data_IF_922653084362
#
_entry.id   IF_922653084362
#
_cell.length_a   1.000
_cell.length_b   1.000
_cell.length_c   1.000
_cell.angle_alpha   90.00
_cell.angle_beta   90.00
_cell.angle_gamma   90.00
#
_symmetry.space_group_name_H-M   'P 1'
#
loop_
_entity.id
_entity.type
_entity.pdbx_description
1 polymer ?
#
# COMPACT_ATOMS: atom_id res chain seq x y z
N UNK A 1 14.09 -4.96 -15.94
CA UNK A 1 13.17 -5.61 -15.51
C UNK A 1 13.20 -7.11 -15.02
N UNK A 2 14.54 -7.24 -14.17
CA UNK A 2 15.00 -8.84 -14.12
C UNK A 2 15.62 -8.79 -12.91
N UNK A 3 15.17 -8.15 -11.37
CA UNK A 3 15.60 -8.20 -10.00
C UNK A 3 15.10 -9.55 -9.49
N UNK A 4 13.95 -10.15 -9.97
CA UNK A 4 13.04 -11.42 -9.44
C UNK A 4 13.10 -12.60 -10.61
N UNK A 5 14.10 -12.77 -10.63
CA UNK A 5 14.05 -14.42 -11.44
C UNK A 5 12.95 -15.39 -10.55
N UNK A 6 13.18 -15.20 -9.58
CA UNK A 6 12.29 -16.22 -9.00
C UNK A 6 11.77 -15.39 -7.22
N UNK A 7 10.41 -15.29 -7.55
CA UNK A 7 9.68 -15.35 -6.22
C UNK A 7 9.74 -15.65 -5.16
N UNK A 8 10.61 -16.98 -5.03
CA UNK A 8 10.51 -17.58 -3.72
C UNK A 8 11.91 -17.22 -3.32
N UNK A 9 12.90 -16.56 -3.62
CA UNK A 9 14.22 -16.15 -3.35
C UNK A 9 14.07 -14.55 -2.37
N UNK A 10 13.10 -14.00 -2.72
CA UNK A 10 12.64 -12.70 -2.24
C UNK A 10 11.86 -13.07 -0.93
N UNK A 11 10.63 -13.85 -0.71
CA UNK A 11 10.27 -14.15 -0.06
C UNK A 11 11.51 -14.90 1.31
N UNK A 12 12.10 -15.56 0.64
CA UNK A 12 13.27 -16.82 1.40
C UNK A 12 14.01 -15.18 1.98
N UNK A 13 14.61 -14.26 0.78
CA UNK A 13 15.57 -12.98 1.77
C UNK A 13 14.50 -11.98 2.74
N UNK A 14 13.92 -12.19 2.75
CA UNK A 14 12.86 -11.26 3.66
C UNK A 14 12.66 -12.24 5.17
N UNK A 15 12.25 -12.98 5.20
CA UNK A 15 12.20 -14.20 6.12
C UNK A 15 13.50 -14.48 6.72
N UNK A 16 15.03 -14.42 6.05
CA UNK A 16 16.35 -14.61 6.67
C UNK A 16 17.00 -13.04 7.27
N UNK A 17 16.17 -12.79 7.11
CA UNK A 17 16.51 -10.92 7.67
C UNK A 17 15.24 -10.17 8.86
N UNK A 18 15.91 -10.86 9.68
CA UNK A 18 14.65 -10.31 11.22
C UNK A 18 13.96 -8.59 10.99
N UNK A 19 15.24 -7.54 10.48
CA UNK A 19 15.00 -6.56 10.61
C UNK A 19 14.02 -5.64 9.36
N UNK A 20 14.47 -6.45 8.35
CA UNK A 20 13.69 -6.76 7.09
C UNK A 20 12.03 -6.74 7.45
N UNK A 21 11.95 -8.08 7.95
CA UNK A 21 10.79 -8.91 8.36
C UNK A 21 10.08 -8.06 9.06
N UNK A 22 10.83 -7.29 10.07
CA UNK A 22 10.07 -6.02 11.13
C UNK A 22 8.88 -5.18 9.81
N UNK A 23 9.93 -4.64 9.31
CA UNK A 23 9.55 -3.52 8.49
C UNK A 23 8.30 -4.41 7.38
N UNK A 24 8.40 -5.02 7.02
CA UNK A 24 7.38 -5.91 6.27
C UNK A 24 5.84 -5.74 7.30
N UNK A 25 6.21 -6.36 8.56
CA UNK A 25 5.35 -6.54 9.40
C UNK A 25 4.40 -5.27 9.85
N UNK A 26 5.63 -3.88 9.99
CA UNK A 26 5.18 -2.64 10.17
C UNK A 26 4.07 -2.10 9.10
N UNK A 27 4.59 -2.45 7.85
CA UNK A 27 3.65 -2.20 6.70
C UNK A 27 2.58 -2.98 6.43
N UNK A 28 2.09 -4.21 6.72
CA UNK A 28 0.97 -5.17 7.11
C UNK A 28 -0.09 -4.48 8.02
N UNK A 29 0.64 -4.14 8.57
CA UNK A 29 0.15 -3.73 10.18
C UNK A 29 -0.77 -2.51 10.18
N UNK A 30 0.26 -1.27 9.62
CA UNK A 30 -0.37 -0.08 8.77
C UNK A 30 -1.64 -0.40 7.85
N UNK A 31 -1.59 -0.98 7.14
CA UNK A 31 -2.87 -1.39 6.49
C UNK A 31 -3.71 -1.85 6.79
N UNK A 32 -3.46 -3.05 7.88
CA UNK A 32 -4.82 -3.64 8.67
C UNK A 32 -4.98 -2.03 9.50
N UNK A 33 -4.86 -1.36 9.99
CA UNK A 33 -5.30 -0.37 10.36
C UNK A 33 -6.29 0.55 10.02
N UNK A 34 -5.70 0.95 8.48
CA UNK A 34 -6.74 1.54 7.65
C UNK A 34 -8.10 0.69 7.01
N UNK A 35 -7.85 -0.42 7.00
CA UNK A 35 -8.80 -1.60 7.16
C UNK A 35 -9.65 -1.22 7.92
N UNK A 36 -9.13 -1.44 9.06
CA UNK A 36 -10.15 -1.43 10.30
C UNK A 36 -10.74 -0.24 10.85
N UNK A 37 -10.01 1.28 10.19
CA UNK A 37 -10.66 2.62 10.35
C UNK A 37 -11.86 2.88 8.90
N UNK A 38 -11.57 2.52 8.29
CA UNK A 38 -12.67 2.28 6.68
C UNK A 38 -14.16 1.53 7.11
N UNK A 39 -13.33 0.22 7.53
CA UNK A 39 -14.58 -0.47 8.12
C UNK A 39 -15.86 0.11 8.77
N UNK A 40 -14.99 0.48 9.93
CA UNK A 40 -15.88 1.73 11.11
C UNK A 40 -16.66 3.34 10.72
N UNK A 41 -15.67 3.60 9.32
CA UNK A 41 -16.07 5.10 8.96
C UNK A 41 -17.64 4.78 7.79
N UNK A 42 -18.35 5.76 8.17
CA UNK A 42 -18.92 6.07 6.68
C UNK A 42 -18.63 6.94 5.81
N UNK A 43 -18.48 5.67 4.93
CA UNK A 43 -17.30 6.06 3.47
C UNK A 43 -18.81 5.95 2.23
N UNK A 44 -18.70 7.32 1.66
CA UNK A 44 -19.57 7.58 0.88
C UNK A 44 -18.69 7.67 -0.25
N UNK A 45 -19.03 7.12 -1.38
CA UNK A 45 -18.67 7.30 -3.33
C UNK A 45 -19.52 8.60 -3.93
N UNK A 46 -18.14 9.46 -4.64
CA UNK A 46 -18.35 10.59 -5.46
C UNK A 46 -18.15 10.31 -6.79
N UNK A 47 -18.38 10.31 -7.47
CA UNK A 47 -18.33 10.85 -9.09
C UNK A 47 -17.79 11.67 -9.46
N UNK A 48 -16.25 11.61 -10.29
CA UNK A 48 -15.70 12.59 -10.39
C UNK A 48 -15.35 12.42 -11.85
N UNK A 49 -14.69 13.15 -12.96
CA UNK A 49 -14.61 12.98 -14.03
C UNK A 49 -12.68 12.90 -13.80
N UNK A 50 -12.25 12.26 -14.88
CA UNK A 50 -10.82 11.90 -14.55
C UNK A 50 -10.25 13.36 -14.69
N UNK A 51 -9.85 14.32 -15.15
CA UNK A 51 -9.57 15.62 -15.58
C UNK A 51 -9.58 16.20 -13.82
N UNK A 52 -10.43 16.20 -13.08
CA UNK A 52 -10.91 16.70 -11.52
C UNK A 52 -9.71 15.93 -10.83
N UNK A 53 -8.91 14.87 -10.85
CA UNK A 53 -8.78 13.72 -10.03
C UNK A 53 -6.28 13.95 -10.62
N UNK A 54 -6.80 14.37 -11.78
CA UNK A 54 -6.01 14.03 -12.40
C UNK A 54 -4.39 15.55 -12.22
N UNK A 55 -5.53 16.76 -11.68
CA UNK A 55 -4.07 18.00 -11.80
C UNK A 55 -5.03 18.68 -10.86
N UNK A 56 -4.38 17.91 -9.45
CA UNK A 56 -4.76 18.77 -7.96
C UNK A 56 -3.58 20.69 -8.21
N UNK A 57 -3.30 20.59 -8.67
CA UNK A 57 -2.50 22.04 -9.05
C UNK A 57 -2.74 22.96 -9.75
N UNK A 58 -3.47 23.04 -10.73
CA UNK A 58 -3.90 23.89 -11.94
C UNK A 58 -5.34 24.90 -11.19
N UNK A 59 -5.78 24.69 -9.92
CA UNK A 59 -6.65 25.38 -9.45
C UNK A 59 -6.46 26.71 -8.45
N UNK A 60 -5.69 27.20 -8.81
CA UNK A 60 -5.62 28.84 -8.00
C UNK A 60 -5.54 29.56 -9.08
#
# INVERSE_FOLDING_TARGET
ASAYEDPTEVVAYYKGNEQMMQQMRNVAMEEQAVESILAAASVTDVEKAFDDIMNPQQGA
#
